data_IF_030898310761
#
_entry.id   IF_030898310761
#
_cell.length_a   1.000
_cell.length_b   1.000
_cell.length_c   1.000
_cell.angle_alpha   90.00
_cell.angle_beta   90.00
_cell.angle_gamma   90.00
#
_symmetry.space_group_name_H-M   'P 1'
#
loop_
_entity.id
_entity.type
_entity.pdbx_description
1 polymer ?
#
# COMPACT_ATOMS: atom_id res chain seq x y z
N UNK A 1 8.48 37.33 -52.25
CA UNK A 1 8.77 36.91 -53.47
C UNK A 1 10.14 36.58 -53.23
N UNK A 2 10.85 35.50 -53.99
CA UNK A 2 10.54 33.94 -53.77
C UNK A 2 12.11 33.42 -53.73
N UNK A 3 12.11 32.52 -52.94
CA UNK A 3 12.67 31.02 -53.41
C UNK A 3 14.46 31.31 -53.03
N UNK A 4 15.14 30.56 -51.78
CA UNK A 4 16.32 29.99 -51.78
C UNK A 4 16.11 28.67 -51.80
N UNK A 5 16.48 28.13 -53.16
CA UNK A 5 16.34 27.09 -53.22
C UNK A 5 17.21 25.86 -52.81
N UNK A 6 17.04 24.77 -52.17
CA UNK A 6 17.69 23.61 -51.35
C UNK A 6 18.71 23.16 -52.69
N UNK A 7 20.20 22.47 -52.48
CA UNK A 7 20.67 21.21 -52.55
C UNK A 7 21.25 20.58 -51.28
N UNK A 8 21.11 19.38 -50.89
CA UNK A 8 21.63 18.43 -49.92
C UNK A 8 22.98 17.97 -51.10
N UNK A 9 24.31 17.93 -50.58
CA UNK A 9 24.85 16.40 -50.46
C UNK A 9 25.95 15.92 -48.94
N UNK A 10 25.29 15.11 -48.44
CA UNK A 10 26.00 14.02 -47.88
C UNK A 10 27.05 14.43 -46.66
N UNK A 11 27.82 13.49 -45.91
CA UNK A 11 28.57 12.81 -45.05
C UNK A 11 28.60 13.46 -44.25
N UNK A 12 28.72 12.86 -42.85
CA UNK A 12 28.43 11.42 -41.94
C UNK A 12 29.23 11.31 -40.79
N UNK A 13 28.56 10.85 -40.35
CA UNK A 13 29.21 10.15 -39.03
C UNK A 13 29.65 11.34 -38.04
N UNK A 14 28.59 11.74 -36.72
CA UNK A 14 28.95 12.08 -35.79
C UNK A 14 27.45 12.18 -34.81
N UNK A 15 26.55 11.22 -34.87
CA UNK A 15 25.38 11.05 -34.59
C UNK A 15 25.34 9.57 -33.49
N UNK A 16 26.03 9.79 -32.78
CA UNK A 16 26.09 8.71 -31.36
C UNK A 16 26.75 8.86 -30.49
N UNK A 17 26.73 10.30 -29.73
CA UNK A 17 27.11 10.21 -28.17
C UNK A 17 26.38 11.24 -27.26
N UNK A 18 25.21 10.69 -27.57
CA UNK A 18 23.52 11.08 -26.67
C UNK A 18 22.93 9.98 -26.41
N UNK A 19 23.46 8.93 -25.74
CA UNK A 19 21.80 7.87 -25.89
C UNK A 19 22.20 6.70 -25.49
N UNK A 20 23.27 6.98 -24.14
CA UNK A 20 23.99 5.96 -23.31
C UNK A 20 23.92 6.48 -21.65
N UNK A 21 22.81 6.63 -21.22
CA UNK A 21 22.51 7.50 -19.64
C UNK A 21 21.03 7.51 -19.33
N UNK A 22 20.33 6.41 -20.31
CA UNK A 22 19.00 6.29 -19.73
C UNK A 22 19.03 4.38 -19.20
N UNK A 23 19.68 3.66 -19.26
CA UNK A 23 19.90 2.09 -19.16
C UNK A 23 20.24 1.87 -17.91
N UNK A 24 20.05 2.96 -16.58
CA UNK A 24 20.64 1.84 -15.47
C UNK A 24 19.24 1.96 -14.11
N UNK A 25 18.04 2.34 -14.47
CA UNK A 25 16.74 2.51 -13.70
C UNK A 25 15.52 1.84 -14.10
N UNK A 26 15.87 0.71 -14.91
CA UNK A 26 14.35 0.28 -15.22
C UNK A 26 14.67 -1.28 -14.67
N UNK A 27 15.84 -1.77 -13.76
CA UNK A 27 15.95 -3.52 -13.93
C UNK A 27 15.76 -3.30 -12.07
N UNK A 28 14.35 -3.38 -11.79
CA UNK A 28 13.69 -4.04 -10.30
C UNK A 28 12.13 -4.33 -10.37
N UNK A 29 11.56 -3.86 -11.49
CA UNK A 29 10.09 -4.77 -11.72
C UNK A 29 10.16 -6.33 -12.18
N UNK A 30 10.38 -7.14 -10.92
CA UNK A 30 10.27 -8.58 -11.76
C UNK A 30 8.66 -8.67 -11.78
N UNK A 31 8.05 -8.39 -13.38
CA UNK A 31 6.77 -8.74 -13.08
C UNK A 31 6.64 -10.29 -12.73
N UNK A 32 6.22 -10.95 -11.71
CA UNK A 32 5.87 -12.19 -11.48
C UNK A 32 4.31 -12.26 -11.91
N UNK A 33 4.16 -12.95 -12.64
CA UNK A 33 2.63 -13.65 -13.33
C UNK A 33 2.47 -14.70 -12.26
N UNK A 34 1.51 -15.29 -11.86
CA UNK A 34 0.70 -16.10 -11.02
C UNK A 34 -0.01 -15.45 -9.79
N UNK A 35 -0.80 -15.99 -8.70
CA UNK A 35 -1.93 -16.86 -9.38
C UNK A 35 -3.73 -16.48 -9.98
N UNK A 36 -3.97 -16.20 -10.50
CA UNK A 36 -5.65 -15.30 -10.83
C UNK A 36 -5.78 -14.49 -9.99
N UNK A 37 -7.26 -13.20 -9.94
CA UNK A 37 -7.15 -12.08 -9.32
C UNK A 37 -7.41 -12.01 -7.82
N UNK A 38 -7.51 -13.12 -7.22
CA UNK A 38 -7.90 -13.63 -5.80
C UNK A 38 -6.50 -13.68 -4.82
N UNK A 39 -5.13 -14.58 -5.41
CA UNK A 39 -4.65 -15.27 -4.71
C UNK A 39 -3.82 -14.23 -4.25
N UNK A 40 -3.77 -12.60 -5.22
CA UNK A 40 -2.82 -11.69 -4.83
C UNK A 40 -3.26 -10.84 -3.74
N UNK A 41 -4.43 -10.86 -2.97
CA UNK A 41 -4.83 -9.62 -2.60
C UNK A 41 -4.16 -9.51 -1.24
N UNK A 42 -4.06 -10.78 -0.88
CA UNK A 42 -3.22 -10.53 0.55
C UNK A 42 -1.75 -9.78 0.60
N UNK A 43 -1.08 -10.20 -0.23
CA UNK A 43 -0.17 -9.94 -0.46
C UNK A 43 0.11 -8.06 -0.95
N UNK A 44 -0.82 -7.43 -2.03
CA UNK A 44 -0.98 -6.63 -2.76
C UNK A 44 -1.19 -5.46 -0.76
N UNK A 45 -2.02 -6.05 0.13
CA UNK A 45 -2.45 -5.83 0.83
C UNK A 45 -1.02 -5.44 2.07
N UNK A 46 -0.58 -6.30 2.14
CA UNK A 46 0.59 -6.30 3.15
C UNK A 46 1.80 -5.37 2.10
N UNK A 47 2.06 -5.46 0.83
CA UNK A 47 2.80 -4.13 0.53
C UNK A 47 1.93 -2.59 0.36
N UNK A 48 1.04 -2.67 0.03
CA UNK A 48 0.33 -1.40 0.51
C UNK A 48 0.09 -0.74 1.93
N UNK A 49 0.36 -1.58 3.06
CA UNK A 49 0.48 -1.42 4.54
C UNK A 49 2.11 -1.12 4.59
N UNK A 50 2.58 -2.10 4.18
CA UNK A 50 4.09 -1.48 4.59
C UNK A 50 4.50 0.18 3.57
N UNK A 51 3.91 0.36 2.14
CA UNK A 51 3.73 1.79 2.17
C UNK A 51 3.73 2.77 2.67
N UNK A 52 1.82 2.49 3.58
CA UNK A 52 1.79 3.57 4.38
C UNK A 52 2.54 3.55 6.00
N UNK A 53 3.43 2.32 6.14
CA UNK A 53 4.17 2.90 7.16
C UNK A 53 5.54 3.44 7.20
N UNK A 54 5.81 3.52 5.65
CA UNK A 54 7.05 4.06 5.16
C UNK A 54 6.55 5.90 4.86
N UNK A 55 5.46 5.89 4.64
CA UNK A 55 4.96 7.30 4.74
C UNK A 55 5.38 8.39 5.66
N UNK A 56 5.78 9.87 5.26
CA UNK A 56 5.99 10.46 6.94
C UNK A 56 5.10 11.07 7.28
N UNK A 57 3.71 10.05 7.38
CA UNK A 57 2.65 10.74 7.47
C UNK A 57 2.39 11.32 9.09
N UNK A 58 1.85 12.96 9.16
CA UNK A 58 2.28 14.33 10.09
C UNK A 58 0.88 14.00 11.27
N UNK A 59 0.23 12.96 10.82
CA UNK A 59 -1.28 12.22 12.07
C UNK A 59 -1.18 11.11 12.20
N UNK A 60 -1.28 10.43 13.54
CA UNK A 60 -1.80 9.03 13.67
C UNK A 60 -3.21 8.97 13.03
N UNK A 61 -3.97 9.69 12.93
CA UNK A 61 -5.32 9.30 12.39
C UNK A 61 -5.04 9.36 10.37
N UNK A 62 -4.13 10.13 10.06
CA UNK A 62 -3.83 9.47 8.78
C UNK A 62 -3.13 8.69 8.24
N UNK A 63 -2.18 8.15 9.90
CA UNK A 63 -1.38 6.73 9.73
C UNK A 63 -2.32 5.68 9.67
N UNK A 64 -3.40 5.66 10.19
CA UNK A 64 -4.61 4.58 10.43
C UNK A 64 -5.94 4.62 8.94
N UNK A 65 -5.81 5.90 8.66
CA UNK A 65 -6.73 5.47 7.13
C UNK A 65 -5.88 5.36 6.30
N UNK A 66 -4.62 5.51 5.88
CA UNK A 66 -3.73 4.85 4.86
C UNK A 66 -3.61 2.96 4.90
N UNK A 67 -3.67 3.07 6.44
CA UNK A 67 -3.49 1.54 7.19
C UNK A 67 -5.22 0.62 6.30
N UNK A 68 -6.07 1.54 7.09
CA UNK A 68 -7.31 0.70 6.94
C UNK A 68 -8.05 0.74 5.11
N UNK A 69 -6.99 1.74 3.96
CA UNK A 69 -7.46 1.88 2.65
C UNK A 69 -6.59 0.76 2.57
N UNK A 70 -5.49 0.40 2.58
CA UNK A 70 -4.66 -1.12 2.03
C UNK A 70 -5.03 -2.28 2.65
N UNK A 71 -5.57 -2.18 4.01
CA UNK A 71 -5.96 -3.49 4.95
C UNK A 71 -7.47 -3.93 3.83
N UNK A 72 -8.28 -2.95 3.35
CA UNK A 72 -9.20 -3.26 2.27
C UNK A 72 -9.15 -4.07 1.16
N UNK A 73 -8.28 -3.76 0.54
CA UNK A 73 -7.55 -4.62 -0.76
C UNK A 73 -7.80 -6.54 -0.58
N UNK A 74 -7.61 -6.76 1.12
CA UNK A 74 -7.87 -8.08 1.38
C UNK A 74 -9.24 -8.47 1.69
N UNK A 75 -10.17 -7.19 2.22
CA UNK A 75 -11.53 -7.32 2.53
C UNK A 75 -12.11 -8.97 2.20
N UNK A 76 -12.17 -9.02 0.62
CA UNK A 76 -12.92 -10.62 0.33
C UNK A 76 -12.28 -11.47 0.86
N UNK A 77 -11.26 -11.14 1.39
CA UNK A 77 -10.71 -13.09 1.95
C UNK A 77 -10.69 -13.42 3.13
N UNK A 78 -11.70 -12.19 4.17
CA UNK A 78 -11.83 -11.97 5.27
C UNK A 78 -13.39 -12.83 5.59
N UNK A 79 -13.06 -14.29 6.28
CA UNK A 79 -14.07 -14.79 6.78
C UNK A 79 -15.23 -14.35 7.83
N UNK A 80 -14.84 -13.11 8.25
CA UNK A 80 -16.23 -12.50 9.65
C UNK A 80 -15.66 -10.95 9.70
N UNK A 81 -16.30 -10.42 7.97
CA UNK A 81 -16.58 -8.99 7.81
C UNK A 81 -17.02 -7.96 8.37
N UNK A 82 -17.66 -8.38 9.99
CA UNK A 82 -17.50 -7.36 10.78
C UNK A 82 -16.78 -7.33 11.74
N UNK A 83 -16.36 -8.53 12.15
CA UNK A 83 -15.19 -8.57 13.22
C UNK A 83 -14.04 -7.86 11.91
N UNK A 84 -13.53 -8.06 11.37
CA UNK A 84 -12.76 -7.26 10.14
C UNK A 84 -13.08 -5.11 10.34
N UNK A 85 -14.32 -5.36 10.18
CA UNK A 85 -14.76 -3.87 9.99
C UNK A 85 -14.53 -3.31 12.06
N UNK A 86 -14.84 -3.93 12.56
CA UNK A 86 -14.40 -3.79 13.86
C UNK A 86 -13.08 -2.92 14.24
N UNK A 87 -11.99 -4.26 13.64
CA UNK A 87 -10.59 -3.63 13.96
C UNK A 87 -10.43 -2.25 12.79
N UNK A 88 -10.87 -2.44 11.89
CA UNK A 88 -10.54 -0.92 11.49
C UNK A 88 -10.91 0.22 12.02
N UNK A 89 -12.31 0.19 12.51
CA UNK A 89 -12.88 1.33 13.75
C UNK A 89 -12.26 1.24 14.80
N UNK A 90 -11.31 0.30 15.34
CA UNK A 90 -10.93 0.70 16.54
C UNK A 90 -9.44 1.16 16.43
N UNK A 91 -8.97 0.85 15.36
CA UNK A 91 -7.59 1.48 14.85
C UNK A 91 -7.92 3.15 14.47
N UNK A 92 -8.96 3.28 14.07
CA UNK A 92 -9.24 4.93 14.10
C UNK A 92 -9.37 5.66 15.55
N UNK A 93 -10.39 4.88 15.96
CA UNK A 93 -10.64 5.48 17.80
C UNK A 93 -9.22 5.60 18.19
N UNK A 94 -8.50 4.63 18.31
CA UNK A 94 -7.28 4.47 19.05
C UNK A 94 -6.16 5.63 18.55
N UNK A 95 -5.94 6.08 16.89
CA UNK A 95 -5.32 6.94 16.34
C UNK A 95 -5.99 8.30 16.48
N UNK A 96 -7.02 8.76 16.95
CA UNK A 96 -7.79 9.83 17.23
C UNK A 96 -7.34 10.33 18.45
N UNK A 97 -7.71 9.29 19.60
CA UNK A 97 -6.89 9.54 20.30
C UNK A 97 -5.37 9.84 20.97
N UNK A 98 -5.07 9.05 20.10
CA UNK A 98 -3.18 9.54 20.09
C UNK A 98 -3.01 11.09 19.33
N UNK A 99 -3.53 11.38 18.68
CA UNK A 99 -3.79 12.51 18.04
C UNK A 99 -4.15 13.62 18.85
N UNK A 100 -5.09 13.53 19.86
CA UNK A 100 -5.66 14.55 20.50
C UNK A 100 -4.70 14.16 21.77
N UNK A 101 -4.06 13.66 22.26
CA UNK A 101 -2.98 13.40 23.15
C UNK A 101 -3.45 12.77 24.60
N UNK A 102 -4.79 12.22 24.56
CA UNK A 102 -5.37 11.53 25.43
C UNK A 102 -4.42 10.22 26.15
N UNK A 103 -4.01 9.45 24.86
CA UNK A 103 -3.03 8.06 25.47
C UNK A 103 -1.66 8.40 24.66
N UNK A 104 -0.59 7.72 25.26
CA UNK A 104 0.69 7.68 24.24
C UNK A 104 0.34 6.80 23.11
N UNK A 105 1.50 6.99 22.06
CA UNK A 105 1.82 6.19 20.44
C UNK A 105 1.46 4.64 21.52
N UNK A 106 2.51 4.56 22.43
CA UNK A 106 2.91 3.07 23.03
C UNK A 106 1.40 2.81 23.58
N UNK A 107 1.04 3.27 24.16
CA UNK A 107 -0.33 2.45 25.04
C UNK A 107 -1.08 1.96 23.72
N UNK A 108 -1.77 3.28 22.82
CA UNK A 108 -2.46 3.26 21.66
C UNK A 108 -2.11 1.92 20.66
N UNK A 109 -0.74 1.23 20.47
CA UNK A 109 -0.47 0.19 20.05
C UNK A 109 -1.13 -0.86 20.99
N UNK A 110 -0.68 -0.73 22.43
CA UNK A 110 -0.98 -1.76 22.76
C UNK A 110 -2.61 -2.14 23.16
N UNK A 111 -3.28 -1.42 23.39
CA UNK A 111 -4.83 -1.30 23.00
C UNK A 111 -5.06 -1.80 22.20
N UNK A 112 -4.76 -1.56 20.86
CA UNK A 112 -5.05 -2.04 19.90
C UNK A 112 -4.86 -3.49 19.33
N UNK A 113 -3.47 -3.73 19.63
CA UNK A 113 -2.73 -5.40 20.13
C UNK A 113 -4.03 -6.13 20.60
N UNK A 114 -4.84 -5.67 22.08
CA UNK A 114 -5.38 -6.49 22.70
C UNK A 114 -6.70 -6.71 22.21
N UNK A 115 -7.11 -5.69 21.47
CA UNK A 115 -8.61 -5.83 20.40
C UNK A 115 -8.11 -6.85 19.11
N UNK A 116 -7.05 -6.29 18.90
CA UNK A 116 -6.92 -7.18 17.64
C UNK A 116 -7.09 -9.01 18.27
N UNK A 117 -6.01 -9.31 19.10
CA UNK A 117 -6.04 -10.23 19.85
C UNK A 117 -7.49 -10.98 20.46
N UNK A 118 -8.63 -10.04 21.01
CA UNK A 118 -9.72 -10.54 21.06
C UNK A 118 -10.98 -11.07 20.45
N UNK A 119 -10.33 -9.92 18.86
CA UNK A 119 -11.49 -10.23 17.94
C UNK A 119 -10.85 -11.75 17.10
N UNK A 120 -9.68 -11.68 17.10
CA UNK A 120 -9.03 -13.08 16.59
C UNK A 120 -9.49 -14.76 17.53
N UNK A 121 -9.85 -14.39 18.56
CA UNK A 121 -10.71 -15.18 19.56
C UNK A 121 -12.15 -15.58 19.30
N UNK A 122 -12.81 -14.16 19.20
CA UNK A 122 -13.80 -14.17 18.67
C UNK A 122 -14.18 -15.37 17.44
N UNK A 123 -13.76 -14.82 16.36
CA UNK A 123 -13.26 -15.21 15.37
C UNK A 123 -13.12 -16.88 15.06
N UNK A 124 -12.38 -17.11 15.77
CA UNK A 124 -11.85 -18.76 16.34
C UNK A 124 -13.00 -19.91 16.37
N UNK A 125 -13.70 -18.56 17.92
CA UNK A 125 -14.95 -19.05 18.29
C UNK A 125 -16.47 -19.55 17.61
N UNK A 126 -16.13 -18.24 16.72
CA UNK A 126 -17.74 -18.69 15.27
C UNK A 126 -17.27 -19.86 14.58
N UNK A 127 -16.11 -19.74 13.79
CA UNK A 127 -16.19 -21.01 13.07
C UNK A 127 -16.03 -22.03 13.99
N UNK A 128 -15.83 -22.22 14.78
CA UNK A 128 -15.92 -23.65 15.82
C UNK A 128 -17.58 -23.76 16.00
N UNK A 129 -18.19 -22.70 16.48
CA UNK A 129 -19.46 -22.76 16.43
C UNK A 129 -20.29 -23.02 15.35
N UNK A 130 -20.11 -23.56 13.61
CA UNK A 130 -20.27 -22.41 12.79
C UNK A 130 -21.27 -21.37 12.22
N UNK A 131 -20.69 -20.61 13.17
CA UNK A 131 -21.41 -19.09 12.81
C UNK A 131 -20.99 -18.50 11.98
#
# INVERSE_FOLDING_TARGET
MMMVARNHTQRGVRGVLLLTLCLVLTACVAARPGPGPLVDLRARSDEAQAACRAQPLVSYVARAKCLNDAAMIAAPLNENPDLFRRALNARMEIATRVDKKEITPEEGAKQYADIEAHLAEEGKARLANGE
#
